data_IF_875746577107
#
_entry.id   IF_875746577107
#
_cell.length_a   1.000
_cell.length_b   1.000
_cell.length_c   1.000
_cell.angle_alpha   90.00
_cell.angle_beta   90.00
_cell.angle_gamma   90.00
#
_symmetry.space_group_name_H-M   'P 1'
#
loop_
_entity.id
_entity.type
_entity.pdbx_description
1 polymer ?
#
# COMPACT_ATOMS: atom_id res chain seq x y z
N UNK A 1 -8.33 -10.42 -17.76
CA UNK A 1 -8.96 -9.61 -16.34
C UNK A 1 -8.84 -8.66 -16.50
N UNK A 2 -10.01 -7.74 -17.04
CA UNK A 2 -9.59 -6.34 -16.77
C UNK A 2 -9.63 -5.87 -15.19
N UNK A 3 -8.45 -5.02 -14.76
CA UNK A 3 -8.03 -4.79 -13.59
C UNK A 3 -6.64 -3.48 -13.86
N UNK A 4 -6.86 -2.76 -12.17
CA UNK A 4 -5.83 -2.33 -12.80
C UNK A 4 -4.27 -2.85 -12.91
N UNK A 5 -3.64 -2.14 -13.53
CA UNK A 5 -2.24 -2.69 -13.81
C UNK A 5 -1.74 -2.06 -12.46
N UNK A 6 -0.33 -3.00 -12.24
CA UNK A 6 0.56 -2.97 -10.97
C UNK A 6 1.90 -2.64 -11.46
N UNK A 7 2.54 -1.01 -11.12
CA UNK A 7 4.18 -1.00 -10.79
C UNK A 7 4.48 -0.91 -9.61
N UNK A 8 5.45 -1.74 -9.45
CA UNK A 8 6.43 -2.16 -7.94
C UNK A 8 6.95 -0.84 -8.41
N UNK A 9 7.36 0.73 -7.49
CA UNK A 9 8.04 1.51 -7.27
C UNK A 9 8.75 1.54 -6.05
N UNK A 10 9.95 1.06 -6.14
CA UNK A 10 10.96 1.30 -5.39
C UNK A 10 12.34 2.28 -4.80
N UNK A 11 12.45 2.73 -3.91
CA UNK A 11 14.18 3.69 -3.28
C UNK A 11 14.38 2.36 -2.69
N UNK A 12 15.67 2.34 -3.24
CA UNK A 12 16.75 1.08 -2.40
C UNK A 12 18.29 1.82 -3.08
N UNK A 13 19.19 0.86 -1.76
CA UNK A 13 20.66 0.97 -1.83
C UNK A 13 20.92 0.30 -2.96
N UNK A 14 22.10 0.25 -3.27
CA UNK A 14 23.45 -0.39 -4.70
C UNK A 14 22.94 -2.31 -4.41
N UNK A 15 22.84 -2.54 -3.38
CA UNK A 15 22.66 -3.66 -2.45
C UNK A 15 21.42 -4.29 -2.14
N UNK A 16 20.81 -3.31 -2.78
CA UNK A 16 19.15 -3.99 -2.78
C UNK A 16 18.34 -3.71 -1.89
N UNK A 17 18.56 -2.76 -0.55
CA UNK A 17 18.42 -2.41 0.89
C UNK A 17 17.15 -1.26 0.83
N UNK A 18 16.00 -1.45 1.14
CA UNK A 18 14.88 -0.89 1.62
C UNK A 18 15.01 0.37 2.64
N UNK A 19 15.68 0.13 3.53
CA UNK A 19 15.97 0.62 4.89
C UNK A 19 17.52 0.81 5.19
N UNK A 20 17.64 1.86 5.84
CA UNK A 20 19.17 2.52 5.93
C UNK A 20 19.19 3.52 6.66
N UNK A 21 20.61 4.06 6.87
CA UNK A 21 20.65 4.97 7.73
C UNK A 21 21.41 6.00 6.66
N UNK A 22 21.08 6.16 5.01
CA UNK A 22 21.33 6.77 4.14
C UNK A 22 20.87 8.49 4.26
N UNK A 23 19.14 8.77 5.59
CA UNK A 23 18.84 9.63 5.06
C UNK A 23 19.34 10.81 5.59
N UNK A 24 19.24 11.61 4.87
CA UNK A 24 19.97 13.05 4.83
C UNK A 24 21.73 13.33 4.40
N UNK A 25 22.26 12.15 3.59
CA UNK A 25 23.48 11.77 2.94
C UNK A 25 23.39 13.02 1.36
N UNK A 26 24.81 12.77 1.16
CA UNK A 26 24.98 13.90 0.03
C UNK A 26 23.95 12.87 -0.99
N UNK A 27 23.31 13.05 -2.05
CA UNK A 27 22.75 12.89 -3.08
C UNK A 27 21.35 11.88 -2.87
N UNK A 28 21.20 11.78 -1.28
CA UNK A 28 20.16 10.88 -0.92
C UNK A 28 18.72 11.92 -1.30
N UNK A 29 18.87 13.07 -1.15
CA UNK A 29 17.56 14.23 -1.51
C UNK A 29 17.46 13.96 -3.19
N UNK A 30 18.51 14.25 -3.92
CA UNK A 30 18.07 14.00 -5.39
C UNK A 30 17.25 12.83 -5.79
N UNK A 31 18.03 11.78 -5.03
CA UNK A 31 17.31 10.07 -5.49
C UNK A 31 15.69 10.18 -5.17
N UNK A 32 16.09 10.78 -3.51
CA UNK A 32 14.50 10.43 -3.22
C UNK A 32 13.47 11.46 -3.75
N UNK A 33 14.00 12.64 -3.74
CA UNK A 33 12.70 14.01 -4.73
C UNK A 33 12.76 13.08 -5.96
N UNK A 34 13.62 12.59 -6.71
CA UNK A 34 13.36 11.79 -8.33
C UNK A 34 12.29 10.45 -7.81
N UNK A 35 12.20 9.59 -6.51
CA UNK A 35 11.19 8.71 -6.46
C UNK A 35 10.41 9.33 -6.43
N UNK A 36 9.73 10.61 -5.67
CA UNK A 36 8.59 10.53 -5.20
C UNK A 36 7.87 11.56 -6.53
N UNK A 37 9.11 12.33 -7.11
CA UNK A 37 7.91 12.45 -8.33
C UNK A 37 7.88 11.63 -9.76
N UNK A 38 8.22 10.08 -9.15
CA UNK A 38 8.26 9.12 -10.27
C UNK A 38 6.74 8.68 -9.57
N UNK A 39 6.84 8.82 -8.83
CA UNK A 39 5.72 8.09 -7.82
C UNK A 39 4.11 8.54 -8.69
N UNK A 40 4.21 9.80 -8.49
CA UNK A 40 2.80 10.54 -9.30
C UNK A 40 3.00 10.26 -10.59
N UNK A 41 3.38 10.14 -11.52
CA UNK A 41 3.88 10.19 -12.86
C UNK A 41 3.67 8.75 -13.20
N UNK A 42 3.88 7.54 -12.66
CA UNK A 42 3.77 6.23 -12.82
C UNK A 42 1.86 6.00 -12.52
N UNK A 43 1.12 6.25 -12.06
CA UNK A 43 -0.20 6.41 -11.96
C UNK A 43 -0.80 7.23 -10.72
N UNK A 44 -2.29 7.34 -10.19
CA UNK A 44 -3.38 7.97 -9.88
C UNK A 44 -2.80 7.96 -8.31
N UNK A 45 -2.76 6.02 -7.98
CA UNK A 45 -2.78 5.29 -6.75
C UNK A 45 -1.49 4.91 -6.64
N UNK A 46 -1.31 5.28 -5.19
CA UNK A 46 -0.11 4.52 -4.48
C UNK A 46 -0.88 3.54 -3.63
N UNK A 47 0.22 2.64 -3.41
CA UNK A 47 -0.32 1.38 -2.24
C UNK A 47 0.71 0.60 -1.38
N UNK A 48 0.20 0.65 -0.71
CA UNK A 48 1.32 0.09 0.84
C UNK A 48 0.59 -1.44 1.11
N UNK A 49 2.06 -1.84 1.63
CA UNK A 49 1.74 -2.97 3.19
C UNK A 49 1.12 -2.88 4.31
N UNK A 50 0.28 -2.67 5.14
CA UNK A 50 -0.37 -2.02 6.69
C UNK A 50 1.20 -2.10 7.72
N UNK A 51 2.20 -2.85 7.55
CA UNK A 51 3.01 -1.93 8.26
C UNK A 51 4.08 -0.82 8.26
N UNK A 52 4.23 -0.32 6.66
CA UNK A 52 4.21 0.74 6.04
C UNK A 52 3.15 1.94 6.63
N UNK A 53 1.71 1.78 6.38
CA UNK A 53 0.96 2.55 6.45
C UNK A 53 0.62 2.81 8.09
N UNK A 54 0.68 1.80 8.96
CA UNK A 54 0.72 2.15 10.05
C UNK A 54 1.83 3.11 10.88
N UNK A 55 2.57 3.04 9.98
CA UNK A 55 4.39 3.53 10.69
C UNK A 55 4.33 5.14 10.38
N UNK A 56 4.00 5.18 8.91
CA UNK A 56 4.20 6.40 7.99
C UNK A 56 2.66 7.41 7.67
N UNK A 57 2.05 6.72 7.80
CA UNK A 57 0.29 7.09 6.96
C UNK A 57 -0.83 7.88 7.78
N UNK A 58 -0.71 6.23 8.91
CA UNK A 58 -2.05 6.36 10.12
C UNK A 58 -1.23 6.50 11.37
N UNK A 59 -0.80 6.18 11.56
CA UNK A 59 0.75 6.03 13.12
C UNK A 59 0.01 4.86 13.57
N UNK A 60 0.12 4.06 13.93
CA UNK A 60 -0.43 3.15 14.87
C UNK A 60 -1.82 2.63 14.89
N UNK A 61 -2.51 2.11 15.67
CA UNK A 61 -3.53 1.25 15.91
C UNK A 61 -4.78 2.12 16.44
N UNK A 62 -6.08 1.86 15.85
CA UNK A 62 -7.40 2.77 16.57
C UNK A 62 -7.94 2.24 17.63
N UNK A 63 -8.55 3.29 18.39
CA UNK A 63 -9.00 3.21 19.52
C UNK A 63 -10.75 2.52 18.72
N UNK A 64 -10.81 1.02 19.06
CA UNK A 64 -11.99 0.92 18.60
C UNK A 64 -13.01 0.73 19.76
N UNK A 65 -12.95 0.29 20.72
CA UNK A 65 -14.03 1.25 21.87
C UNK A 65 -15.81 1.81 21.60
N UNK A 66 -15.39 2.54 21.24
CA UNK A 66 -16.28 3.30 20.67
C UNK A 66 -17.50 2.87 19.52
N UNK A 67 -16.86 1.58 18.80
CA UNK A 67 -17.27 0.89 17.73
C UNK A 67 -17.52 -0.70 18.14
N UNK A 68 -17.75 -1.33 19.40
CA UNK A 68 -17.98 -2.21 20.00
C UNK A 68 -19.42 -2.45 19.36
N UNK A 69 -19.51 -3.77 19.01
CA UNK A 69 -21.27 -4.53 19.56
C UNK A 69 -21.64 -3.49 17.43
N UNK A 70 -20.81 -3.07 16.89
CA UNK A 70 -21.68 -2.90 15.00
C UNK A 70 -21.77 -3.73 14.75
N UNK A 71 -22.87 -3.66 14.09
CA UNK A 71 -23.76 -4.41 13.18
C UNK A 71 -23.41 -4.42 11.40
N UNK A 72 -22.12 -4.14 11.06
CA UNK A 72 -21.64 -3.60 10.01
C UNK A 72 -21.34 -5.81 9.13
N UNK A 73 -21.82 -5.02 7.78
CA UNK A 73 -21.93 -6.50 6.95
C UNK A 73 -20.64 -6.46 6.39
N UNK A 74 -19.56 -7.46 6.04
CA UNK A 74 -18.99 -7.64 5.17
C UNK A 74 -18.92 -7.71 3.65
N UNK A 75 -18.70 -6.47 3.29
CA UNK A 75 -19.14 -6.05 2.29
C UNK A 75 -18.42 -4.56 1.80
N UNK A 76 -17.46 -4.18 0.50
CA UNK A 76 -17.43 -3.23 0.29
C UNK A 76 -18.59 -1.72 0.56
N UNK A 77 -17.36 -0.98 0.97
CA UNK A 77 -18.44 0.94 1.18
C UNK A 77 -17.66 1.33 0.70
N UNK A 78 -18.44 2.02 0.03
CA UNK A 78 -17.46 3.30 -0.75
C UNK A 78 -18.50 4.61 -0.51
N UNK A 79 -18.07 5.25 -0.24
CA UNK A 79 -19.09 6.89 -0.30
C UNK A 79 -19.35 6.95 -1.71
N UNK A 80 -20.89 7.21 -1.26
CA UNK A 80 -21.32 8.58 -2.62
C UNK A 80 -20.87 9.66 -3.25
N UNK A 81 -20.02 9.70 -4.60
CA UNK A 81 -19.84 11.01 -4.92
C UNK A 81 -18.19 11.18 -4.40
N UNK A 82 -17.74 10.12 -3.47
CA UNK A 82 -16.22 10.10 -3.85
C UNK A 82 -15.24 10.51 -4.82
N UNK A 83 -14.77 11.16 -4.87
CA UNK A 83 -13.12 11.69 -5.55
C UNK A 83 -12.39 11.79 -4.86
N UNK A 84 -10.89 11.76 -5.45
CA UNK A 84 -10.07 12.43 -5.08
C UNK A 84 -8.97 12.47 -6.70
N UNK A 85 -7.80 13.14 -7.01
CA UNK A 85 -7.26 13.62 -7.84
C UNK A 85 -6.21 12.12 -7.85
N UNK A 86 -5.57 11.90 -6.25
CA UNK A 86 -4.38 10.30 -5.88
C UNK A 86 -5.25 9.80 -4.63
N UNK A 87 -5.18 8.64 -4.75
CA UNK A 87 -5.30 7.53 -3.84
C UNK A 87 -3.83 6.92 -3.29
N UNK A 88 -4.31 6.29 -1.83
CA UNK A 88 -3.25 5.64 -0.95
C UNK A 88 -4.13 4.53 -0.49
N UNK A 89 -3.62 3.60 -1.08
CA UNK A 89 -4.00 2.73 -0.96
C UNK A 89 -3.37 1.28 0.39
N UNK A 90 -4.40 0.85 0.65
CA UNK A 90 -3.85 0.83 2.21
C UNK A 90 -4.57 -0.95 2.35
N UNK A 91 -3.27 -1.72 2.26
CA UNK A 91 -3.44 -3.53 2.11
C UNK A 91 -3.19 -3.75 3.35
N UNK A 92 -4.18 -3.85 4.17
CA UNK A 92 -4.44 -3.94 5.71
C UNK A 92 -5.43 -5.41 6.11
N UNK A 93 -4.91 -6.15 5.94
CA UNK A 93 -5.72 -7.86 5.90
C UNK A 93 -6.37 -7.44 7.09
N UNK A 94 -5.75 -7.07 8.17
CA UNK A 94 -6.79 -7.50 9.83
C UNK A 94 -7.40 -6.05 10.06
N UNK A 95 -6.93 -4.97 10.09
CA UNK A 95 -7.65 -4.03 9.73
C UNK A 95 -6.88 -3.19 11.20
N UNK A 96 -5.85 -2.47 10.78
CA UNK A 96 -5.13 -2.15 12.16
C UNK A 96 -4.34 -0.97 12.16
N UNK A 97 -4.45 -0.34 10.60
CA UNK A 97 -4.12 1.34 10.54
C UNK A 97 -4.94 2.76 11.32
N UNK A 98 -4.55 2.70 12.14
CA UNK A 98 -5.19 3.97 13.03
C UNK A 98 -5.03 5.27 11.84
N UNK A 99 -6.00 5.32 11.16
CA UNK A 99 -5.95 6.58 10.35
C UNK A 99 -6.76 7.67 10.90
N UNK A 100 -6.03 9.05 11.52
CA UNK A 100 -6.66 10.51 12.10
C UNK A 100 -6.76 11.10 11.12
N UNK A 101 -7.12 10.56 9.85
CA UNK A 101 -7.73 11.74 8.67
C UNK A 101 -8.05 11.06 7.48
N UNK A 102 -8.68 10.87 6.66
CA UNK A 102 -9.50 10.37 5.17
C UNK A 102 -8.36 10.46 4.21
N UNK A 103 -7.43 10.76 4.37
CA UNK A 103 -5.82 10.63 3.41
C UNK A 103 -4.47 11.47 4.50
N UNK A 104 -3.64 10.62 3.27
CA UNK A 104 -2.20 11.03 3.71
C UNK A 104 -1.28 12.28 3.08
N UNK A 105 -0.77 13.08 3.52
CA UNK A 105 -0.46 13.87 2.70
C UNK A 105 1.43 13.63 2.53
N UNK A 106 1.24 13.24 1.15
CA UNK A 106 2.81 12.74 1.06
C UNK A 106 3.26 13.68 -0.38
N UNK A 107 4.42 13.98 -0.65
CA UNK A 107 5.24 14.81 -1.94
C UNK A 107 4.50 15.45 -2.46
N UNK A 108 3.64 16.42 -1.58
CA UNK A 108 2.89 18.23 -1.50
C UNK A 108 1.40 17.80 -2.31
N UNK A 109 1.07 16.25 -1.87
CA UNK A 109 -0.17 15.75 -2.31
C UNK A 109 -1.05 15.37 -1.31
N UNK A 110 -2.38 15.49 -1.04
CA UNK A 110 -3.63 15.01 -0.42
C UNK A 110 -4.26 13.50 -0.97
N UNK A 111 -3.62 12.56 -0.84
CA UNK A 111 -3.57 11.28 -1.23
C UNK A 111 -4.98 10.70 -0.24
N UNK A 112 -6.64 10.39 -0.89
CA UNK A 112 -7.36 10.02 -0.46
C UNK A 112 -6.98 8.06 0.27
N UNK A 113 -7.13 8.44 1.19
CA UNK A 113 -7.25 7.12 1.39
C UNK A 113 -8.42 5.54 1.45
N UNK A 114 -7.78 4.74 0.95
CA UNK A 114 -8.53 3.80 0.90
C UNK A 114 -8.15 2.43 1.44
N UNK A 115 -8.79 1.58 2.11
CA UNK A 115 -8.41 0.12 2.56
C UNK A 115 -8.69 -0.99 1.93
N UNK A 116 -8.08 -1.90 1.98
CA UNK A 116 -8.24 -3.17 1.35
C UNK A 116 -8.02 -4.25 2.55
N UNK A 117 -9.10 -4.73 2.95
CA UNK A 117 -9.43 -5.71 3.73
C UNK A 117 -9.71 -7.08 3.99
N UNK A 118 -9.54 -7.81 4.69
CA UNK A 118 -10.70 -9.65 4.39
C UNK A 118 -11.58 -9.07 5.53
N UNK A 119 -12.00 -10.35 6.09
CA UNK A 119 -13.20 -10.81 6.82
C UNK A 119 -12.33 -10.98 8.37
N UNK A 120 -10.82 -11.21 8.34
CA UNK A 120 -10.32 -11.00 9.27
C UNK A 120 -10.25 -9.37 10.40
N UNK A 121 -10.88 -8.29 9.55
CA UNK A 121 -10.43 -7.21 10.29
C UNK A 121 -11.90 -7.06 11.09
N UNK A 122 -12.13 -6.34 11.95
CA UNK A 122 -13.21 -6.65 12.95
C UNK A 122 -14.20 -5.70 12.93
N UNK A 123 -15.77 -6.10 12.82
CA UNK A 123 -16.76 -4.85 12.38
C UNK A 123 -16.53 -3.80 13.11
N UNK A 124 -15.97 -3.05 14.00
CA UNK A 124 -15.33 -2.18 14.35
C UNK A 124 -14.99 -1.51 13.95
N UNK A 125 -13.76 -2.09 13.15
CA UNK A 125 -12.69 -1.50 12.09
C UNK A 125 -13.35 -1.18 11.15
N UNK A 126 -14.44 -1.59 10.41
CA UNK A 126 -15.23 -1.28 9.42
C UNK A 126 -15.83 0.02 9.86
N UNK A 127 -16.98 0.13 10.81
CA UNK A 127 -17.40 1.57 11.50
C UNK A 127 -16.64 2.11 11.71
N UNK A 128 -15.11 1.75 12.05
CA UNK A 128 -14.31 2.84 12.28
C UNK A 128 -14.28 3.64 10.62
N UNK A 129 -13.83 3.10 10.00
CA UNK A 129 -13.29 3.62 8.78
C UNK A 129 -15.01 4.52 7.72
N UNK A 130 -15.86 3.71 8.25
CA UNK A 130 -16.93 4.80 8.04
C UNK A 130 -17.27 5.62 8.56
N UNK A 131 -17.07 5.72 9.69
CA UNK A 131 -16.79 8.07 10.63
C UNK A 131 -16.08 8.42 10.05
N UNK A 132 -14.57 7.51 9.49
CA UNK A 132 -13.46 8.24 8.63
C UNK A 132 -14.13 9.10 7.46
N UNK A 133 -15.23 8.33 6.64
CA UNK A 133 -15.23 8.51 5.39
C UNK A 133 -14.10 8.01 4.76
N UNK A 134 -13.41 6.97 5.19
CA UNK A 134 -12.34 5.67 4.51
C UNK A 134 -12.87 4.70 3.71
N UNK A 135 -12.74 4.69 2.11
CA UNK A 135 -13.78 3.36 1.71
C UNK A 135 -13.09 2.58 1.78
N UNK A 136 -13.72 1.31 2.02
CA UNK A 136 -13.08 0.12 2.17
C UNK A 136 -13.49 -1.20 1.23
N UNK A 137 -12.51 -2.18 0.79
CA UNK A 137 -12.89 -2.59 0.05
C UNK A 137 -12.40 -4.42 0.53
N UNK A 138 -13.42 -5.35 0.81
CA UNK A 138 -13.37 -6.48 1.12
C UNK A 138 -13.18 -7.67 0.63
N UNK A 139 -11.93 -8.08 0.66
CA UNK A 139 -11.21 -8.60 -0.86
C UNK A 139 -10.22 -10.00 -0.01
N UNK A 140 -11.29 -11.24 -0.02
CA UNK A 140 -11.11 -12.30 0.73
C UNK A 140 -11.17 -12.64 1.74
N UNK A 141 -11.24 -13.64 2.89
CA UNK A 141 -11.70 -14.14 4.27
C UNK A 141 -10.53 -14.48 4.85
N UNK A 142 -9.62 -15.23 4.81
CA UNK A 142 -8.22 -15.10 5.46
C UNK A 142 -7.14 -14.52 5.14
N UNK A 143 -6.96 -14.31 3.21
CA UNK A 143 -5.89 -13.70 3.26
C UNK A 143 -6.22 -12.53 1.79
N UNK A 144 -5.56 -12.06 1.89
CA UNK A 144 -6.12 -10.53 0.93
C UNK A 144 -6.09 -11.53 -0.94
N UNK A 145 -7.23 -11.13 -1.65
CA UNK A 145 -7.60 -11.45 -2.79
C UNK A 145 -6.87 -10.13 -4.04
N UNK A 146 -5.82 -10.35 -3.98
CA UNK A 146 -4.98 -8.97 -4.93
C UNK A 146 -5.68 -9.00 -6.24
N UNK A 147 -6.15 -9.39 -6.82
CA UNK A 147 -6.68 -9.61 -7.86
C UNK A 147 -7.87 -9.19 -7.75
N UNK A 148 -9.17 -9.61 -6.92
CA UNK A 148 -10.38 -8.95 -6.50
C UNK A 148 -9.96 -7.46 -6.58
N UNK A 149 -9.02 -7.22 -5.52
CA UNK A 149 -8.71 -5.54 -5.41
C UNK A 149 -8.34 -4.76 -6.19
N UNK A 150 -7.90 -5.18 -7.39
CA UNK A 150 -7.37 -4.62 -8.51
C UNK A 150 -8.32 -4.65 -9.53
N UNK A 151 -9.43 -5.11 -10.03
CA UNK A 151 -10.48 -5.22 -10.40
C UNK A 151 -11.61 -3.77 -9.64
N UNK A 152 -11.69 -4.21 -8.39
CA UNK A 152 -12.44 -3.40 -7.48
C UNK A 152 -11.92 -2.06 -7.56
N UNK A 153 -10.46 -1.64 -7.38
CA UNK A 153 -9.89 -0.21 -7.54
C UNK A 153 -9.94 0.21 -8.76
N UNK A 154 -10.22 -0.56 -9.52
CA UNK A 154 -10.72 0.36 -11.37
C UNK A 154 -12.13 0.67 -11.23
N UNK A 155 -13.09 -0.57 -10.68
CA UNK A 155 -14.21 -0.09 -11.42
C UNK A 155 -15.18 0.88 -10.38
N UNK A 156 -14.53 1.03 -9.03
CA UNK A 156 -14.97 2.09 -8.01
C UNK A 156 -14.74 3.28 -8.30
N UNK A 157 -12.55 3.50 -8.26
CA UNK A 157 -12.18 4.48 -8.31
C UNK A 157 -11.67 5.03 -9.59
N UNK A 158 -11.96 4.19 -10.74
CA UNK A 158 -11.16 4.56 -11.90
C UNK A 158 -9.11 4.40 -11.91
N UNK A 159 -9.21 3.78 -10.94
CA UNK A 159 -7.59 3.68 -10.65
C UNK A 159 -6.97 2.17 -11.83
N UNK A 160 -6.58 2.97 -12.85
CA UNK A 160 -5.98 2.17 -13.93
C UNK A 160 -4.63 2.12 -13.27
N UNK A 161 -3.68 2.39 -12.81
CA UNK A 161 -2.49 2.06 -12.45
C UNK A 161 -2.36 2.13 -11.66
N UNK A 162 -1.98 1.02 -10.30
CA UNK A 162 -1.52 1.42 -9.06
C UNK A 162 -0.11 1.02 -8.71
N UNK A 163 0.70 2.31 -8.03
CA UNK A 163 2.03 2.32 -8.29
C UNK A 163 2.12 1.53 -6.95
N UNK A 164 2.53 -0.01 -6.67
CA UNK A 164 3.05 -0.35 -5.26
C UNK A 164 4.58 0.03 -4.43
N UNK A 165 4.18 0.94 -3.49
CA UNK A 165 5.82 1.81 -3.04
C UNK A 165 6.07 0.70 -1.67
N UNK A 166 5.44 -0.89 -1.32
CA UNK A 166 5.95 -1.59 -0.49
C UNK A 166 5.67 -1.52 0.33
N UNK A 167 6.08 -2.10 1.67
CA UNK A 167 7.56 -2.62 2.24
C UNK A 167 7.56 -4.47 1.28
N UNK A 168 8.85 -4.94 1.30
CA UNK A 168 9.17 -5.87 0.57
C UNK A 168 8.03 -7.17 0.93
N UNK A 169 7.23 -7.37 1.91
CA UNK A 169 6.62 -8.66 1.98
C UNK A 169 5.34 -8.30 1.05
N UNK A 170 4.28 -7.11 0.81
CA UNK A 170 3.88 -7.08 -0.21
C UNK A 170 4.02 -6.87 -1.72
N UNK A 171 5.33 -6.46 -1.54
CA UNK A 171 6.05 -6.62 -3.11
C UNK A 171 6.22 -7.99 -3.69
N UNK A 172 6.67 -9.28 -2.90
CA UNK A 172 6.65 -10.40 -2.43
C UNK A 172 5.28 -10.89 -3.04
N UNK A 173 4.82 -10.49 -1.99
CA UNK A 173 3.20 -11.20 -2.40
C UNK A 173 2.15 -10.93 -3.63
N UNK A 174 2.46 -9.92 -4.23
CA UNK A 174 1.92 -9.52 -5.61
C UNK A 174 3.09 -10.08 -6.51
N UNK A 175 4.17 -10.31 -6.38
CA UNK A 175 5.18 -10.90 -7.12
C UNK A 175 4.33 -12.46 -7.28
N UNK A 176 4.38 -13.14 -6.40
CA UNK A 176 3.59 -14.53 -6.13
C UNK A 176 2.71 -14.64 -6.96
N UNK A 177 1.49 -13.75 -7.30
CA UNK A 177 0.35 -13.73 -7.55
C UNK A 177 0.63 -13.54 -9.10
N UNK A 178 1.50 -13.36 -9.63
CA UNK A 178 1.95 -13.01 -10.95
C UNK A 178 0.78 -11.67 -11.57
N UNK A 179 0.81 -10.76 -10.27
CA UNK A 179 0.36 -9.63 -10.75
C UNK A 179 0.95 -8.37 -11.25
N UNK A 180 1.98 -8.30 -11.41
CA UNK A 180 2.95 -6.98 -11.52
C UNK A 180 3.13 -6.89 -12.89
N UNK A 181 2.76 -5.70 -13.63
CA UNK A 181 3.03 -5.55 -14.82
C UNK A 181 4.46 -5.11 -15.04
N UNK A 182 5.33 -4.02 -14.01
CA UNK A 182 6.14 -3.59 -14.15
C UNK A 182 6.68 -3.22 -12.87
N UNK A 183 8.18 -3.43 -12.74
CA UNK A 183 9.55 -2.97 -12.07
C UNK A 183 9.96 -1.39 -12.32
N UNK A 184 9.88 -0.73 -11.39
CA UNK A 184 10.60 0.33 -11.51
C UNK A 184 11.45 0.71 -10.03
N UNK A 185 12.70 1.15 -10.02
CA UNK A 185 14.09 1.26 -9.43
C UNK A 185 14.05 2.39 -9.51
N UNK A 186 14.43 2.99 -8.39
CA UNK A 186 15.57 4.28 -8.04
C UNK A 186 16.80 3.26 -7.13
N UNK A 187 17.74 3.88 -7.70
CA UNK A 187 18.64 3.01 -6.42
C UNK A 187 19.68 4.54 -6.21
N UNK A 188 19.80 4.48 -4.84
CA UNK A 188 20.33 5.45 -4.07
C UNK A 188 21.92 5.07 -4.01
N UNK A 189 22.81 5.79 -4.40
CA UNK A 189 24.08 5.99 -4.76
C UNK A 189 24.97 5.51 -3.31
N UNK A 190 24.34 4.38 -2.40
CA UNK A 190 24.67 3.95 -0.96
C UNK A 190 24.39 2.55 -0.97
N UNK A 191 25.79 1.78 -0.28
CA UNK A 191 25.70 0.52 0.11
C UNK A 191 25.43 0.24 1.62
N UNK A 192 23.79 -0.50 1.80
CA UNK A 192 23.85 -0.75 2.97
C UNK A 192 24.90 -1.44 3.72
N UNK A 193 25.01 -2.94 2.84
CA UNK A 193 26.40 -3.64 3.73
C UNK A 193 25.71 -4.58 4.97
N UNK A 194 24.35 -4.25 5.52
CA UNK A 194 23.55 -4.48 6.29
C UNK A 194 22.78 -5.99 5.99
N UNK A 195 23.57 -7.33 6.17
CA UNK A 195 22.39 -8.28 5.65
C UNK A 195 20.95 -8.53 6.20
N UNK A 196 21.09 -7.92 7.84
CA UNK A 196 19.72 -7.78 8.58
C UNK A 196 18.86 -7.04 7.97
N UNK A 197 18.98 -6.06 6.93
CA UNK A 197 18.23 -4.95 6.30
C UNK A 197 17.44 -5.40 5.43
N UNK A 198 15.97 -5.19 5.14
CA UNK A 198 15.17 -6.21 4.19
C UNK A 198 15.43 -5.68 2.98
N UNK A 199 15.28 -6.39 1.74
CA UNK A 199 15.85 -6.89 0.44
C UNK A 199 14.03 -6.31 -0.04
N UNK A 200 14.49 -5.19 -1.16
CA UNK A 200 13.42 -4.79 -1.97
C UNK A 200 11.87 -6.14 -2.23
N UNK A 201 12.11 -7.31 -2.39
CA UNK A 201 11.11 -8.23 -2.43
C UNK A 201 11.39 -9.22 -1.23
N UNK A 202 10.29 -9.64 -0.72
CA UNK A 202 10.33 -10.77 0.89
C UNK A 202 9.33 -11.92 -0.11
N UNK A 203 9.72 -13.01 -0.48
CA UNK A 203 8.78 -13.71 -1.34
C UNK A 203 8.65 -15.05 0.20
N UNK A 204 9.07 -14.79 1.13
CA UNK A 204 9.23 -15.79 2.51
C UNK A 204 9.55 -17.16 1.74
N UNK A 205 10.46 -17.82 0.93
CA UNK A 205 11.13 -18.87 0.34
C UNK A 205 9.82 -19.76 -0.89
N UNK A 206 9.04 -18.27 -0.65
CA UNK A 206 8.21 -19.02 -1.60
C UNK A 206 7.70 -18.77 -3.41
N UNK A 207 9.05 -18.46 -4.11
CA UNK A 207 9.60 -17.64 -5.27
C UNK A 207 10.65 -18.45 -5.49
N UNK A 208 10.49 -19.82 -6.29
CA UNK A 208 11.98 -20.33 -6.43
C UNK A 208 12.04 -20.96 -7.90
N UNK A 209 10.51 -20.46 -8.83
CA UNK A 209 10.87 -20.76 -10.10
C UNK A 209 9.90 -20.55 -11.12
N UNK A 210 9.60 -18.78 -11.00
CA UNK A 210 8.67 -18.27 -11.86
C UNK A 210 10.01 -17.51 -12.47
N UNK A 211 10.16 -17.35 -13.61
CA UNK A 211 10.90 -15.94 -14.60
C UNK A 211 9.89 -15.05 -15.07
N UNK A 212 10.14 -13.59 -15.17
CA UNK A 212 9.45 -12.57 -15.80
C UNK A 212 10.19 -12.41 -16.96
#
# INVERSE_FOLDING_TARGET
MDRAKVIIHMYMSIDGKIDGDWDGLPGDKISGDYYDDQLFRLGSANANGSNTIVMYAAKGHPDLSKYDGQKIEYRDWVPSGIKAITWDVSYDRRGRAGWKKNYFPYAGRRNRAIEVVTKQASKGYLAFLQSMEIPYLVCGDQEINFAESLVKLKNYFDIKTMVLGGGALINGAFLRAGLVNQISLVVAPYISGDSKKKGTFETLGKFIDQRF
#
